data_IF_506438557371
#
_entry.id   IF_506438557371
#
_cell.length_a   1.000
_cell.length_b   1.000
_cell.length_c   1.000
_cell.angle_alpha   90.00
_cell.angle_beta   90.00
_cell.angle_gamma   90.00
#
_symmetry.space_group_name_H-M   'P 1'
#
loop_
_entity.id
_entity.type
_entity.pdbx_description
1 polymer ?
#
# COMPACT_ATOMS: atom_id res chain seq x y z
N UNK A 1 -13.53 1.32 0.89
CA UNK A 1 -12.57 1.60 1.65
C UNK A 1 -12.38 2.61 2.32
N UNK A 2 -11.92 3.56 1.40
CA UNK A 2 -11.66 5.04 2.07
C UNK A 2 -12.94 6.03 2.20
N UNK A 3 -14.17 5.67 1.18
CA UNK A 3 -15.02 6.17 1.94
C UNK A 3 -16.06 5.90 3.47
N UNK A 4 -15.64 4.60 3.41
CA UNK A 4 -16.16 4.59 5.34
C UNK A 4 -14.92 4.67 6.18
N UNK A 5 -14.14 5.31 5.91
CA UNK A 5 -13.07 5.83 6.56
C UNK A 5 -13.46 7.06 6.96
N UNK A 6 -13.66 7.81 6.13
CA UNK A 6 -14.42 9.13 5.96
C UNK A 6 -15.61 9.02 6.76
N UNK A 7 -16.02 8.52 6.89
CA UNK A 7 -17.89 8.72 7.07
C UNK A 7 -17.39 8.40 8.80
N UNK A 8 -16.79 7.37 9.39
CA UNK A 8 -16.09 6.91 10.85
C UNK A 8 -15.58 7.99 11.59
N UNK A 9 -15.35 9.35 10.89
CA UNK A 9 -14.40 9.89 10.85
C UNK A 9 -14.98 11.61 11.27
N UNK A 10 -16.38 11.46 10.71
CA UNK A 10 -16.93 12.54 10.82
C UNK A 10 -17.16 13.10 11.87
N UNK A 11 -17.06 14.57 12.07
CA UNK A 11 -16.88 14.99 13.29
C UNK A 11 -16.25 14.74 14.27
N UNK A 12 -15.00 13.83 14.21
CA UNK A 12 -13.82 13.42 15.14
C UNK A 12 -13.05 14.34 15.23
N UNK A 13 -12.24 15.03 15.94
CA UNK A 13 -10.87 15.85 15.78
C UNK A 13 -9.62 14.74 15.97
N UNK A 14 -8.89 14.41 14.89
CA UNK A 14 -7.69 13.10 14.74
C UNK A 14 -6.50 14.21 14.06
N UNK A 15 -5.32 14.15 13.80
CA UNK A 15 -3.99 14.60 13.43
C UNK A 15 -3.73 13.25 12.50
N UNK A 16 -4.03 12.59 12.46
CA UNK A 16 -3.85 10.96 11.64
C UNK A 16 -4.54 9.90 11.52
N UNK A 17 -4.99 9.83 10.28
CA UNK A 17 -5.78 8.33 10.05
C UNK A 17 -5.35 7.49 9.69
N UNK A 18 -5.58 6.22 10.42
CA UNK A 18 -5.04 5.18 9.83
C UNK A 18 -6.19 4.01 9.30
N UNK A 19 -6.19 3.41 8.04
CA UNK A 19 -6.68 2.54 7.30
C UNK A 19 -6.47 1.31 7.29
N UNK A 20 -6.51 0.41 8.40
CA UNK A 20 -6.32 -0.84 8.53
C UNK A 20 -7.27 -1.95 7.99
N UNK A 21 -7.05 -2.32 6.55
CA UNK A 21 -8.01 -2.97 6.16
C UNK A 21 -8.04 -4.20 6.85
N UNK A 22 -9.11 -5.31 6.52
CA UNK A 22 -9.73 -6.04 7.18
C UNK A 22 -9.21 -8.02 6.51
N UNK A 23 -8.79 -7.66 5.41
CA UNK A 23 -7.64 -8.83 5.12
C UNK A 23 -6.35 -8.73 5.18
N UNK A 24 -6.25 -7.56 5.87
CA UNK A 24 -4.28 -7.63 6.41
C UNK A 24 -4.29 -7.98 8.06
N UNK A 25 -4.87 -8.68 8.73
CA UNK A 25 -5.23 -8.66 10.04
C UNK A 25 -3.74 -9.11 10.62
N UNK A 26 -2.63 -9.60 10.29
CA UNK A 26 -1.17 -9.94 10.64
C UNK A 26 -0.51 -8.89 10.24
N UNK A 27 -0.92 -7.62 10.07
CA UNK A 27 0.53 -6.35 10.29
C UNK A 27 0.96 -6.45 11.71
N UNK A 28 1.94 -6.26 12.08
CA UNK A 28 2.73 -6.03 13.10
C UNK A 28 2.52 -4.49 14.07
N UNK A 29 2.04 -3.95 14.77
CA UNK A 29 2.05 -2.98 15.60
C UNK A 29 3.13 -1.77 14.99
N UNK A 30 4.32 -2.46 14.82
CA UNK A 30 5.49 -1.69 15.02
C UNK A 30 5.60 -1.33 13.22
N UNK A 31 4.89 -1.53 12.60
CA UNK A 31 4.95 -1.12 10.82
C UNK A 31 4.29 -0.24 10.88
N UNK A 32 2.58 -0.41 12.08
CA UNK A 32 1.81 1.11 12.16
C UNK A 32 2.56 2.29 12.59
N UNK A 33 3.50 2.07 13.41
CA UNK A 33 4.09 2.95 14.24
C UNK A 33 5.18 3.75 13.27
N UNK A 34 5.88 2.54 12.48
CA UNK A 34 6.60 3.06 11.57
C UNK A 34 6.02 4.04 10.40
N UNK A 35 5.07 3.62 10.19
CA UNK A 35 3.75 4.64 9.24
C UNK A 35 3.46 6.21 9.90
N UNK A 36 3.35 5.81 11.34
CA UNK A 36 2.92 7.24 12.08
C UNK A 36 4.06 8.12 11.81
N UNK A 37 5.55 7.69 11.94
CA UNK A 37 6.58 8.05 12.27
C UNK A 37 7.19 9.18 10.82
N UNK A 38 6.69 8.00 9.98
CA UNK A 38 6.93 8.54 8.73
C UNK A 38 6.41 9.65 7.92
N UNK A 39 4.91 9.55 8.63
CA UNK A 39 4.18 10.62 8.23
C UNK A 39 4.69 12.45 8.81
N UNK A 40 5.06 12.05 10.16
CA UNK A 40 5.54 12.51 10.83
C UNK A 40 6.90 13.82 10.55
N UNK A 41 7.52 13.13 9.54
CA UNK A 41 8.83 13.75 8.61
C UNK A 41 8.50 15.19 8.62
N UNK A 42 9.27 16.42 8.07
CA UNK A 42 9.61 17.30 7.79
C UNK A 42 9.39 17.75 6.35
N UNK A 43 9.18 16.53 5.54
CA UNK A 43 8.72 16.56 4.27
C UNK A 43 6.85 17.10 4.02
N UNK A 44 6.00 16.38 5.29
CA UNK A 44 4.73 16.37 5.62
C UNK A 44 4.15 15.57 4.10
N UNK A 45 4.60 14.68 4.22
CA UNK A 45 3.46 13.96 3.01
C UNK A 45 2.09 14.20 3.71
N UNK A 46 1.38 14.08 2.54
CA UNK A 46 -0.14 14.17 3.07
C UNK A 46 -0.70 12.26 3.03
N UNK A 47 -0.24 11.55 3.14
CA UNK A 47 -0.60 9.98 2.57
C UNK A 47 0.72 9.38 2.88
N UNK A 48 0.66 8.05 3.73
CA UNK A 48 1.13 7.09 3.53
C UNK A 48 1.01 5.60 3.64
N UNK A 49 1.73 4.81 3.07
CA UNK A 49 1.59 3.36 2.94
C UNK A 49 3.07 2.33 3.29
N UNK A 50 2.84 1.35 3.32
CA UNK A 50 3.75 0.26 3.46
C UNK A 50 4.22 -0.14 2.15
N UNK A 51 5.49 -1.03 2.19
CA UNK A 51 5.63 -2.21 1.44
C UNK A 51 6.35 -2.99 1.57
N UNK A 52 6.59 -4.03 1.09
CA UNK A 52 7.43 -5.51 1.03
C UNK A 52 8.52 -5.32 0.21
N UNK A 53 9.42 -6.57 0.06
CA UNK A 53 10.25 -6.91 -0.81
C UNK A 53 9.15 -7.87 -2.04
N UNK A 54 9.37 -7.65 -3.45
CA UNK A 54 8.77 -7.94 -4.40
C UNK A 54 9.60 -9.54 -4.53
N UNK A 55 8.66 -10.63 -4.74
CA UNK A 55 9.63 -11.88 -4.95
C UNK A 55 9.49 -11.50 -6.84
N UNK A 56 10.60 -12.53 -7.63
CA UNK A 56 10.64 -12.10 -8.44
C UNK A 56 9.69 -13.16 -9.54
N UNK A 57 8.60 -13.87 -9.39
CA UNK A 57 7.22 -14.66 -9.87
C UNK A 57 6.13 -13.67 -9.86
N UNK A 58 6.05 -12.53 -8.27
CA UNK A 58 5.40 -11.07 -8.20
C UNK A 58 5.07 -10.47 -9.39
N UNK A 59 6.35 -9.86 -10.05
CA UNK A 59 6.85 -8.58 -10.32
C UNK A 59 5.92 -8.97 -12.19
N UNK A 60 5.24 -10.32 -12.52
CA UNK A 60 4.26 -10.40 -13.76
C UNK A 60 2.90 -10.66 -12.89
N UNK A 61 2.38 -11.11 -11.58
CA UNK A 61 1.12 -10.92 -11.12
C UNK A 61 0.61 -9.64 -10.97
N UNK A 62 -0.79 -9.46 -11.58
CA UNK A 62 -1.29 -8.42 -11.71
C UNK A 62 -2.13 -8.36 -10.19
N UNK A 63 -2.43 -9.02 -9.48
CA UNK A 63 -3.01 -9.28 -8.04
C UNK A 63 -2.02 -8.55 -7.31
N UNK A 64 -0.83 -9.08 -7.17
CA UNK A 64 0.07 -8.55 -6.10
C UNK A 64 0.42 -6.71 -7.09
N UNK A 65 0.41 -5.92 -6.23
CA UNK A 65 0.45 -4.32 -7.02
C UNK A 65 2.13 -4.20 -6.24
N UNK A 66 2.12 -3.19 -7.48
CA UNK A 66 3.71 -2.59 -7.16
C UNK A 66 3.96 -1.69 -7.07
N UNK A 67 4.62 -0.87 -6.55
CA UNK A 67 5.09 0.65 -5.97
C UNK A 67 6.73 0.72 -6.18
N UNK A 68 6.52 2.02 -7.34
CA UNK A 68 8.66 2.32 -7.20
C UNK A 68 8.00 3.54 -6.25
N UNK A 69 9.15 3.76 -5.74
CA UNK A 69 9.40 5.30 -4.92
C UNK A 69 10.92 5.84 -5.54
N UNK A 70 11.02 7.14 -4.84
CA UNK A 70 12.57 8.10 -5.04
C UNK A 70 13.58 7.54 -3.94
N UNK A 71 14.05 8.15 -3.97
CA UNK A 71 15.14 8.50 -2.71
C UNK A 71 14.81 8.45 -1.37
N UNK A 72 13.90 9.64 -1.51
CA UNK A 72 13.08 10.12 0.03
C UNK A 72 11.94 8.92 0.48
N UNK A 73 11.79 7.79 -0.40
CA UNK A 73 10.35 7.05 -0.49
C UNK A 73 9.34 7.47 -0.34
N UNK A 74 9.14 8.77 -1.02
CA UNK A 74 7.58 8.82 -1.68
C UNK A 74 7.61 7.91 -3.26
N UNK A 75 6.53 7.86 -2.88
CA UNK A 75 6.12 6.79 -4.17
C UNK A 75 6.18 8.26 -5.63
N UNK A 76 6.77 7.11 -6.88
CA UNK A 76 6.43 7.91 -7.95
C UNK A 76 4.89 7.31 -9.02
N UNK A 77 5.00 6.05 -8.58
CA UNK A 77 3.84 5.00 -9.35
C UNK A 77 3.60 3.84 -8.58
N UNK A 78 2.26 3.34 -8.44
CA UNK A 78 1.63 1.78 -8.16
C UNK A 78 0.99 1.79 -9.81
N UNK A 79 1.18 -0.13 -9.99
CA UNK A 79 0.54 -0.62 -11.17
C UNK A 79 0.49 -2.16 -10.66
N UNK A 80 -0.35 -2.52 -11.25
CA UNK A 80 -0.37 -4.08 -11.70
C UNK A 80 0.45 -4.52 -12.44
N UNK A 81 0.70 -3.74 -13.46
CA UNK A 81 1.38 -4.51 -14.61
C UNK A 81 3.27 -4.00 -13.74
N UNK A 82 4.27 -5.19 -14.59
CA UNK A 82 5.75 -5.20 -14.21
C UNK A 82 6.03 -3.73 -14.84
N UNK A 83 6.51 -3.19 -13.70
CA UNK A 83 7.17 -1.60 -13.82
C UNK A 83 8.60 -1.70 -13.13
N UNK A 84 9.61 -0.63 -13.86
CA UNK A 84 10.70 -0.62 -13.21
C UNK A 84 11.44 -2.07 -13.27
N UNK A 85 11.20 -2.68 -14.13
CA UNK A 85 11.63 -4.24 -14.88
C UNK A 85 13.04 -3.75 -15.34
N UNK A 86 13.61 -4.80 -15.18
CA UNK A 86 15.18 -5.35 -16.24
C UNK A 86 14.55 -5.21 -17.98
N UNK A 87 15.37 -4.27 -18.93
CA UNK A 87 15.09 -4.18 -20.09
C UNK A 87 15.89 -5.55 -20.65
N UNK A 88 16.42 -6.12 -19.96
CA UNK A 88 17.51 -7.07 -20.78
C UNK A 88 16.20 -8.28 -20.75
N UNK A 89 15.56 -8.73 -19.41
CA UNK A 89 15.07 -9.39 -18.72
C UNK A 89 13.43 -9.51 -19.86
N UNK A 90 12.94 -8.26 -20.14
CA UNK A 90 11.94 -8.09 -20.74
C UNK A 90 12.66 -8.67 -22.60
N UNK A 91 13.17 -7.98 -22.95
CA UNK A 91 13.88 -8.71 -24.32
C UNK A 91 13.90 -9.94 -24.42
N UNK A 92 14.87 -10.90 -23.98
CA UNK A 92 15.23 -12.31 -23.03
C UNK A 92 13.62 -13.31 -22.93
N UNK A 93 12.33 -12.21 -23.02
CA UNK A 93 10.73 -12.72 -22.37
C UNK A 93 11.18 -13.81 -21.62
N UNK A 94 12.20 -13.31 -20.43
CA UNK A 94 12.15 -13.81 -19.18
C UNK A 94 11.21 -14.05 -18.31
N UNK A 95 10.59 -15.77 -18.01
CA UNK A 95 9.38 -16.09 -16.92
C UNK A 95 9.46 -15.02 -15.46
N UNK A 96 10.96 -15.02 -15.35
CA UNK A 96 11.16 -13.93 -13.87
C UNK A 96 11.78 -12.86 -14.05
N UNK A 97 11.28 -11.76 -14.37
CA UNK A 97 11.73 -10.55 -13.72
C UNK A 97 12.32 -9.81 -13.09
N UNK A 98 13.82 -9.18 -13.10
CA UNK A 98 14.34 -8.72 -12.05
C UNK A 98 13.51 -7.23 -11.82
N UNK A 99 13.13 -6.54 -10.65
CA UNK A 99 12.55 -5.31 -10.81
C UNK A 99 12.74 -4.63 -9.38
N UNK A 100 12.95 -3.30 -9.97
CA UNK A 100 13.22 -2.07 -8.71
C UNK A 100 11.96 -1.92 -7.58
N UNK A 101 10.82 -2.36 -8.17
CA UNK A 101 9.77 -1.87 -7.46
C UNK A 101 9.35 -2.91 -5.93
N UNK A 102 8.97 -2.46 -5.37
CA UNK A 102 8.60 -3.21 -4.20
C UNK A 102 6.78 -3.87 -3.91
N UNK A 103 6.76 -4.90 -3.71
CA UNK A 103 5.06 -5.01 -2.63
C UNK A 103 4.65 -4.30 -2.40
N UNK A 104 3.91 -3.54 -2.65
CA UNK A 104 2.42 -2.58 -1.99
C UNK A 104 1.60 -3.40 -0.86
N UNK A 105 1.63 -3.00 0.00
CA UNK A 105 0.90 -3.42 1.38
C UNK A 105 -0.40 -2.32 1.41
N UNK A 106 -1.81 -2.87 1.35
CA UNK A 106 -2.39 -2.05 1.60
C UNK A 106 -3.05 -1.64 2.84
N UNK A 107 -2.20 -0.91 3.67
CA UNK A 107 -2.23 -0.09 4.62
C UNK A 107 -1.91 1.06 3.96
N UNK A 108 -2.82 2.52 4.62
CA UNK A 108 -2.89 3.86 4.43
C UNK A 108 -3.25 4.41 5.31
N UNK A 109 -2.29 5.37 5.62
CA UNK A 109 -2.21 6.84 6.61
C UNK A 109 -2.64 7.82 6.02
N UNK A 110 -3.58 8.98 6.39
CA UNK A 110 -3.90 10.28 5.89
C UNK A 110 -3.98 11.43 7.12
N UNK A 111 -3.36 12.17 6.59
CA UNK A 111 -3.82 13.67 7.10
C UNK A 111 -5.07 13.89 6.75
N UNK A 112 -6.10 14.76 8.09
CA UNK A 112 -7.17 15.27 7.85
C UNK A 112 -7.70 15.78 6.69
N UNK A 113 -6.76 16.82 6.53
CA UNK A 113 -6.94 17.79 4.97
C UNK A 113 -6.79 17.01 3.99
N UNK A 114 -5.69 16.00 3.87
CA UNK A 114 -6.02 15.26 2.59
C UNK A 114 -6.70 13.75 2.56
N UNK A 115 -7.12 13.58 3.30
CA UNK A 115 -8.38 12.51 3.57
C UNK A 115 -9.76 13.35 2.98
N UNK A 116 -10.17 14.29 3.42
CA UNK A 116 -11.01 15.35 2.63
C UNK A 116 -10.82 15.62 1.23
N UNK A 117 -9.76 16.20 1.06
CA UNK A 117 -9.42 16.32 -0.70
C UNK A 117 -9.64 15.18 -1.44
N UNK A 118 -8.90 13.33 -0.91
CA UNK A 118 -9.52 12.80 -1.62
C UNK A 118 -10.60 12.12 -1.83
N UNK A 119 -11.33 12.16 -0.45
CA UNK A 119 -13.13 11.99 -0.57
C UNK A 119 -13.72 12.39 -1.62
N UNK A 120 -13.52 13.68 -1.78
CA UNK A 120 -14.69 15.25 -2.34
C UNK A 120 -13.51 14.51 -4.21
N UNK A 121 -12.72 14.04 -4.23
CA UNK A 121 -12.49 14.32 -5.62
C UNK A 121 -13.07 12.73 -6.26
N UNK A 122 -13.39 13.02 -7.41
CA UNK A 122 -14.14 11.84 -8.25
C UNK A 122 -12.67 10.87 -8.67
N UNK A 123 -13.33 9.51 -8.76
CA UNK A 123 -12.35 8.49 -9.10
C UNK A 123 -11.47 9.15 -10.49
N UNK A 124 -10.44 9.13 -10.87
CA UNK A 124 -9.10 9.72 -11.71
C UNK A 124 -9.00 8.61 -12.88
N UNK A 125 -8.76 8.78 -14.39
CA UNK A 125 -8.83 8.00 -15.13
C UNK A 125 -7.37 6.52 -14.58
N UNK A 126 -6.22 6.75 -13.95
CA UNK A 126 -5.47 5.97 -13.64
C UNK A 126 -6.11 5.00 -12.94
N UNK A 127 -6.77 5.30 -11.99
CA UNK A 127 -7.47 4.76 -10.47
C UNK A 127 -8.31 3.71 -11.25
N UNK A 128 -9.32 4.49 -12.37
CA UNK A 128 -10.50 3.33 -13.04
C UNK A 128 -9.50 2.11 -13.69
N UNK A 129 -8.48 2.36 -14.21
CA UNK A 129 -7.80 1.75 -15.33
C UNK A 129 -6.99 0.26 -14.85
N UNK A 130 -6.46 0.84 -13.63
CA UNK A 130 -5.58 0.27 -12.56
C UNK A 130 -6.59 -0.51 -11.51
N UNK A 131 -7.71 0.09 -11.11
CA UNK A 131 -8.19 -0.42 -9.91
C UNK A 131 -7.37 -0.24 -8.59
N UNK A 132 -6.45 0.85 -8.79
CA UNK A 132 -6.13 1.62 -8.03
C UNK A 132 -6.42 2.63 -7.20
N UNK A 133 -7.39 3.15 -5.95
CA UNK A 133 -7.15 4.43 -5.42
C UNK A 133 -6.49 5.23 -5.11
N UNK A 134 -5.24 4.44 -4.69
CA UNK A 134 -3.96 5.54 -4.64
C UNK A 134 -3.60 6.13 -5.86
N UNK A 135 -3.91 6.04 -6.77
CA UNK A 135 -3.31 6.57 -8.02
C UNK A 135 -4.14 7.91 -7.96
N UNK A 136 -5.70 8.39 -7.63
CA UNK A 136 -6.21 9.37 -7.49
C UNK A 136 -5.13 10.22 -6.81
N UNK A 137 -4.53 9.63 -5.43
CA UNK A 137 -3.99 10.65 -4.50
C UNK A 137 -2.58 11.48 -5.48
N UNK A 138 -2.05 10.18 -6.00
CA UNK A 138 -0.59 10.83 -6.76
C UNK A 138 -1.26 11.98 -8.03
N UNK A 139 -2.47 11.71 -8.98
CA UNK A 139 -3.07 12.46 -9.92
C UNK A 139 -3.35 14.25 -9.10
N UNK A 140 -3.90 13.83 -7.76
CA UNK A 140 -4.26 15.15 -6.92
C UNK A 140 -3.02 15.69 -6.48
N UNK A 141 -1.66 15.39 -7.00
CA UNK A 141 -0.45 15.76 -6.68
C UNK A 141 0.54 15.39 -5.27
N UNK A 142 -0.72 14.45 -4.90
CA UNK A 142 -0.51 14.36 -3.13
C UNK A 142 1.10 13.24 -3.05
N UNK A 143 1.96 13.96 -2.30
CA UNK A 143 2.89 12.96 -1.73
C UNK A 143 2.65 11.88 -0.75
N UNK A 144 3.06 10.59 -1.16
CA UNK A 144 2.45 9.55 -0.80
C UNK A 144 4.21 9.14 -0.06
N UNK A 145 4.39 9.00 1.26
CA UNK A 145 5.40 7.78 2.10
C UNK A 145 5.04 6.86 1.82
N UNK A 146 6.03 5.53 1.69
CA UNK A 146 6.05 4.20 1.44
C UNK A 146 7.27 4.11 2.47
N UNK A 147 6.64 3.12 3.43
CA UNK A 147 7.49 2.40 4.72
C UNK A 147 7.92 1.19 4.12
N UNK A 148 9.17 0.80 4.11
CA UNK A 148 9.47 -0.39 3.62
C UNK A 148 9.59 -1.27 4.64
N UNK A 149 8.65 -3.13 4.83
CA UNK A 149 9.13 -3.66 5.82
C UNK A 149 9.90 -4.98 4.99
N UNK A 150 10.65 -5.50 6.35
CA UNK A 150 11.40 -6.54 5.75
C UNK A 150 11.14 -8.10 4.76
N UNK A 151 9.87 -8.13 5.37
CA UNK A 151 8.80 -9.29 4.83
C UNK A 151 7.17 -8.35 4.84
N UNK A 152 6.54 -9.28 3.97
CA UNK A 152 4.85 -8.81 3.56
C UNK A 152 4.13 -9.72 4.68
N UNK A 153 3.29 -9.09 4.91
CA UNK A 153 2.67 -9.49 5.89
C UNK A 153 1.97 -10.38 5.56
N UNK A 154 0.82 -11.54 5.86
CA UNK A 154 0.22 -12.53 5.17
C UNK A 154 -1.12 -12.39 5.41
N UNK A 155 -1.83 -11.72 4.08
CA UNK A 155 -2.95 -11.07 3.98
C UNK A 155 -3.84 -12.27 3.87
N UNK A 156 -5.01 -12.45 4.02
CA UNK A 156 -6.16 -13.47 4.20
C UNK A 156 -7.17 -12.72 2.78
N UNK A 157 -6.34 -13.55 1.31
CA UNK A 157 -7.46 -13.69 0.35
C UNK A 157 -8.12 -14.61 -0.13
N UNK A 158 -7.65 -15.87 0.26
CA UNK A 158 -8.96 -17.17 0.55
C UNK A 158 -8.93 -17.58 1.75
N UNK A 159 -10.32 -19.07 1.60
CA UNK A 159 -10.33 -19.57 2.44
C UNK A 159 -9.18 -20.12 3.03
N UNK A 160 -8.54 -21.20 2.51
CA UNK A 160 -6.96 -21.70 3.20
C UNK A 160 -6.34 -20.53 4.01
N UNK A 161 -6.19 -19.11 3.32
CA UNK A 161 -5.42 -18.08 4.34
C UNK A 161 -6.02 -18.22 5.42
N UNK A 162 -7.58 -18.11 5.67
CA UNK A 162 -8.40 -17.68 6.46
C UNK A 162 -8.12 -18.70 7.93
N UNK A 163 -7.75 -19.93 7.02
CA UNK A 163 -7.73 -21.66 8.23
C UNK A 163 -6.57 -21.36 9.14
N UNK A 164 -5.81 -20.93 8.19
CA UNK A 164 -3.87 -20.85 8.34
C UNK A 164 -4.03 -19.44 9.56
N UNK A 165 -4.33 -18.52 9.02
CA UNK A 165 -4.65 -17.61 9.83
C UNK A 165 -5.19 -17.51 11.41
N UNK A 166 -6.05 -18.25 11.66
CA UNK A 166 -6.66 -18.95 12.75
C UNK A 166 -6.30 -19.93 13.49
N UNK A 167 -5.22 -20.84 12.80
CA UNK A 167 -4.35 -21.26 13.82
C UNK A 167 -3.54 -20.74 14.16
N UNK A 168 -2.62 -20.04 13.69
CA UNK A 168 -1.42 -18.96 13.94
C UNK A 168 -2.07 -18.93 15.20
N UNK A 169 -3.18 -17.76 14.97
CA UNK A 169 -3.44 -16.86 16.32
C UNK A 169 -4.03 -17.38 17.42
N UNK A 170 -4.20 -18.82 17.30
CA UNK A 170 -4.65 -19.53 18.09
C UNK A 170 -3.28 -20.23 18.99
N UNK A 171 -2.38 -20.59 18.43
CA UNK A 171 -1.06 -20.27 19.03
C UNK A 171 -0.20 -19.27 19.48
N UNK A 172 -0.79 -18.12 19.23
CA UNK A 172 -0.49 -16.96 19.98
C UNK A 172 -0.80 -16.64 21.12
N UNK A 173 -1.88 -16.98 21.37
CA UNK A 173 -2.93 -16.92 22.80
C UNK A 173 -2.41 -18.15 23.79
N UNK A 174 -1.93 -19.10 23.97
CA UNK A 174 -1.72 -19.90 24.48
C UNK A 174 0.41 -19.47 25.17
#
# INVERSE_FOLDING_TARGET
GSDRIGAALRGRDYSLAINLQGDEPEIEPQALDALVDAMSRQNKPQMGTLSAPLLAYQAADPNCVKVVTDDQNLALYFSRAPIATSRDDLLAGSALLRCAARRHIGVYAYRPDALLQFLTAPPSELEKMERLEQLRALELGMRIVVVPLDAAPRGIDTLEDLQQARQRLAERTL
#
